data_IF_891106967362
#
_entry.id   IF_891106967362
#
_cell.length_a   1.000
_cell.length_b   1.000
_cell.length_c   1.000
_cell.angle_alpha   90.00
_cell.angle_beta   90.00
_cell.angle_gamma   90.00
#
_symmetry.space_group_name_H-M   'P 1'
#
loop_
_entity.id
_entity.type
_entity.pdbx_description
1 polymer ?
#
# COMPACT_ATOMS: atom_id res chain seq x y z
N UNK A 1 13.76 20.11 -21.31
CA UNK A 1 12.99 19.05 -20.33
C UNK A 1 13.98 17.68 -20.67
N UNK A 2 14.59 17.25 -19.91
CA UNK A 2 15.16 16.16 -19.87
C UNK A 2 14.67 15.09 -19.07
N UNK A 3 13.99 14.06 -19.37
CA UNK A 3 13.98 13.37 -17.81
C UNK A 3 14.71 11.57 -17.79
N UNK A 4 15.72 12.04 -17.16
CA UNK A 4 16.67 10.56 -16.64
C UNK A 4 16.42 9.76 -15.64
N UNK A 5 15.55 8.74 -15.36
CA UNK A 5 15.36 7.46 -14.30
C UNK A 5 16.55 7.03 -14.52
N UNK A 6 17.19 7.30 -12.81
CA UNK A 6 17.79 6.46 -12.10
C UNK A 6 17.06 5.69 -11.27
N UNK A 7 17.54 4.33 -10.68
CA UNK A 7 16.61 3.41 -10.12
C UNK A 7 17.67 3.62 -9.25
N UNK A 8 17.62 3.86 -7.82
CA UNK A 8 18.66 3.58 -6.64
C UNK A 8 18.33 2.27 -5.88
N UNK A 9 19.19 1.22 -5.75
CA UNK A 9 18.51 0.05 -5.17
C UNK A 9 19.29 0.27 -3.68
N UNK A 10 18.46 0.55 -2.65
CA UNK A 10 19.04 0.50 -1.44
C UNK A 10 18.72 -1.06 -0.48
N UNK A 11 19.59 -1.78 -0.07
CA UNK A 11 19.95 -2.43 0.84
C UNK A 11 20.08 -2.18 1.92
N UNK A 12 18.69 -2.09 2.99
CA UNK A 12 18.49 -2.27 4.67
C UNK A 12 19.21 -3.38 4.70
N UNK A 13 19.72 -3.78 5.85
CA UNK A 13 20.14 -5.20 6.30
C UNK A 13 20.36 -4.71 7.87
N UNK A 14 19.39 -5.43 8.53
CA UNK A 14 18.63 -5.47 9.61
C UNK A 14 19.12 -7.27 10.28
N UNK A 15 20.02 -7.74 10.99
CA UNK A 15 19.83 -9.09 11.11
C UNK A 15 19.94 -10.12 10.17
N UNK A 16 19.46 -11.16 10.27
CA UNK A 16 19.68 -12.30 9.36
C UNK A 16 18.62 -12.26 7.83
N UNK A 17 18.02 -11.04 8.17
CA UNK A 17 16.97 -11.08 6.22
C UNK A 17 17.49 -9.83 5.70
N UNK A 18 17.89 -9.93 4.73
CA UNK A 18 18.42 -9.14 4.02
C UNK A 18 16.80 -8.57 3.00
N UNK A 19 15.94 -7.13 2.68
CA UNK A 19 15.25 -6.85 2.41
C UNK A 19 15.63 -5.62 1.40
N UNK A 20 15.52 -6.03 -0.23
CA UNK A 20 15.90 -5.57 -1.37
C UNK A 20 14.36 -4.13 -1.31
N UNK A 21 14.43 -3.08 -1.24
CA UNK A 21 14.04 -2.12 -1.97
C UNK A 21 14.18 -1.20 -3.15
N UNK A 22 13.90 -1.51 -4.04
CA UNK A 22 13.84 -0.80 -5.36
C UNK A 22 12.66 0.63 -5.32
N UNK A 23 13.86 1.94 -4.99
CA UNK A 23 12.97 3.39 -5.22
C UNK A 23 13.40 3.46 -6.84
N UNK A 24 12.12 3.59 -7.60
CA UNK A 24 11.95 4.57 -8.16
C UNK A 24 11.88 5.81 -7.66
N UNK A 25 13.58 6.54 -8.41
CA UNK A 25 13.46 8.10 -8.23
C UNK A 25 12.65 9.05 -8.55
N UNK A 26 11.43 9.21 -9.38
CA UNK A 26 10.95 10.39 -10.07
C UNK A 26 11.51 12.17 -9.93
N UNK A 27 12.72 12.25 -10.72
CA UNK A 27 13.56 13.68 -10.52
C UNK A 27 12.54 14.37 -10.97
N UNK A 28 11.80 15.15 -10.29
CA UNK A 28 11.13 15.86 -10.95
C UNK A 28 12.14 17.45 -10.24
N UNK A 29 12.66 17.86 -11.37
CA UNK A 29 12.95 18.80 -11.57
C UNK A 29 12.80 20.28 -10.93
N UNK A 30 13.24 19.82 -9.36
CA UNK A 30 13.12 21.71 -8.54
C UNK A 30 14.80 21.78 -8.55
N UNK A 31 15.34 22.78 -8.92
CA UNK A 31 16.38 23.26 -8.71
C UNK A 31 16.79 23.84 -7.33
N UNK A 32 18.21 23.46 -6.56
CA UNK A 32 18.72 23.70 -5.58
C UNK A 32 18.36 24.99 -4.94
N UNK A 33 18.57 26.13 -6.50
CA UNK A 33 18.37 27.75 -5.92
C UNK A 33 16.77 28.05 -5.43
N UNK A 34 15.70 27.28 -6.44
CA UNK A 34 14.74 27.45 -6.17
C UNK A 34 13.94 26.80 -4.74
N UNK A 35 14.42 25.78 -4.40
CA UNK A 35 14.25 25.21 -2.95
C UNK A 35 14.50 26.05 -2.28
N UNK A 36 15.87 27.13 -1.92
CA UNK A 36 16.59 28.10 -1.23
C UNK A 36 15.91 29.37 -0.74
N UNK A 37 15.11 29.33 -2.45
CA UNK A 37 14.35 30.59 -2.20
C UNK A 37 13.02 30.43 -1.42
N UNK A 38 12.65 29.10 -1.80
CA UNK A 38 11.47 29.25 -1.03
C UNK A 38 11.11 28.93 0.48
N UNK A 39 12.40 28.16 1.17
CA UNK A 39 12.48 27.79 1.87
C UNK A 39 13.22 29.33 3.15
N UNK A 40 13.89 29.97 2.56
CA UNK A 40 14.39 30.91 2.86
C UNK A 40 13.54 32.29 3.18
N UNK A 41 12.76 32.53 2.01
CA UNK A 41 12.02 33.75 1.87
C UNK A 41 10.27 33.60 1.74
N UNK A 42 10.17 32.70 1.19
CA UNK A 42 8.19 32.24 1.26
C UNK A 42 8.06 31.24 2.74
N UNK A 43 8.52 30.56 3.20
CA UNK A 43 7.97 30.05 4.21
C UNK A 43 8.48 30.89 5.65
N UNK A 44 9.04 31.94 5.93
CA UNK A 44 9.43 32.58 6.74
C UNK A 44 8.33 33.67 6.93
N UNK A 45 8.29 34.22 5.30
CA UNK A 45 7.09 35.07 5.55
C UNK A 45 5.77 34.74 6.05
N UNK A 46 5.35 33.25 5.28
CA UNK A 46 4.21 32.61 5.63
C UNK A 46 4.10 32.23 7.20
N UNK A 47 5.32 31.99 7.90
CA UNK A 47 4.94 31.52 9.23
C UNK A 47 5.26 32.46 10.08
N UNK A 48 5.51 34.21 9.33
CA UNK A 48 5.29 35.20 10.57
C UNK A 48 4.34 36.07 10.42
N UNK A 49 3.18 35.16 9.72
CA UNK A 49 1.67 35.95 9.15
C UNK A 49 0.91 35.36 9.88
N UNK A 50 0.99 33.88 10.95
CA UNK A 50 -0.20 33.26 11.77
C UNK A 50 -0.17 33.92 12.80
N UNK A 51 -1.21 33.78 12.80
CA UNK A 51 -1.78 34.42 14.48
C UNK A 51 -1.99 33.24 15.10
N UNK A 52 -0.83 33.34 15.58
CA UNK A 52 -0.45 32.33 17.10
C UNK A 52 -0.82 32.69 18.22
N UNK A 53 -1.92 32.20 19.36
CA UNK A 53 -2.63 32.75 20.54
C UNK A 53 -1.43 32.60 21.23
N UNK A 54 -0.85 33.64 22.15
CA UNK A 54 -0.26 33.32 23.25
C UNK A 54 -0.59 32.53 24.41
N UNK A 55 -2.32 32.45 24.76
CA UNK A 55 -2.66 31.76 25.47
C UNK A 55 -3.52 30.35 25.38
N UNK A 56 -3.77 29.68 25.81
CA UNK A 56 -4.97 29.10 25.87
C UNK A 56 -6.26 28.73 25.48
N UNK A 57 -6.85 30.07 25.97
CA UNK A 57 -8.29 30.79 25.99
C UNK A 57 -8.50 31.19 24.54
N UNK A 58 -7.41 31.41 23.89
CA UNK A 58 -7.18 32.33 22.45
C UNK A 58 -7.66 31.40 21.32
N UNK A 59 -7.20 30.05 21.55
CA UNK A 59 -7.26 29.35 20.16
C UNK A 59 -8.78 28.99 19.75
N UNK A 60 -9.92 29.14 21.10
CA UNK A 60 -11.65 29.21 21.14
C UNK A 60 -11.77 30.23 20.40
N UNK A 61 -10.89 31.89 20.18
CA UNK A 61 -11.48 33.27 19.58
C UNK A 61 -10.73 33.45 18.54
N UNK A 62 -10.51 32.08 17.58
CA UNK A 62 -9.70 32.13 16.20
C UNK A 62 -11.05 32.24 15.15
N UNK A 63 -11.09 33.17 14.42
CA UNK A 63 -11.97 32.88 13.11
C UNK A 63 -11.97 31.95 12.59
N UNK A 64 -12.91 31.59 11.72
CA UNK A 64 -12.42 30.27 10.51
C UNK A 64 -11.08 30.55 9.74
N UNK A 65 -11.35 31.71 9.32
CA UNK A 65 -9.57 31.66 7.96
C UNK A 65 -8.26 31.37 8.91
N UNK A 66 -8.31 31.87 9.93
CA UNK A 66 -7.16 32.00 10.53
C UNK A 66 -6.47 30.54 11.70
N UNK A 67 -7.87 29.71 11.42
CA UNK A 67 -7.95 28.05 11.78
C UNK A 67 -7.51 27.43 10.90
N UNK A 68 -8.14 27.90 9.57
CA UNK A 68 -8.23 27.13 8.19
C UNK A 68 -6.25 27.80 7.91
N UNK A 69 -5.53 28.95 7.96
CA UNK A 69 -4.05 28.66 7.48
C UNK A 69 -3.02 28.01 8.85
N UNK A 70 -3.43 27.73 9.80
CA UNK A 70 -2.60 26.96 10.81
C UNK A 70 -2.66 24.99 10.40
N UNK A 71 -3.92 24.90 9.34
CA UNK A 71 -4.05 23.51 9.03
C UNK A 71 -2.90 23.02 8.31
N UNK A 72 -2.06 23.61 7.34
CA UNK A 72 -0.90 22.86 6.91
C UNK A 72 0.45 23.09 7.76
N UNK A 73 0.80 24.12 8.10
CA UNK A 73 1.89 23.54 9.16
C UNK A 73 1.59 22.67 10.13
N UNK A 74 0.54 22.84 10.92
CA UNK A 74 0.12 21.51 11.82
C UNK A 74 -0.02 20.10 11.45
N UNK A 75 -0.45 20.03 9.97
CA UNK A 75 -0.38 18.39 9.37
C UNK A 75 0.84 18.38 9.15
N UNK A 76 1.57 19.30 8.58
CA UNK A 76 2.76 18.85 8.35
C UNK A 76 3.88 18.24 9.34
N UNK A 77 3.62 18.97 10.79
CA UNK A 77 4.24 18.03 11.80
C UNK A 77 3.86 17.21 12.07
N UNK A 78 2.31 16.90 12.28
CA UNK A 78 1.37 15.92 13.14
C UNK A 78 2.46 14.36 11.91
N UNK A 79 2.05 15.28 10.58
CA UNK A 79 2.68 13.94 9.67
C UNK A 79 4.27 13.68 9.66
N UNK A 80 4.99 14.48 10.07
CA UNK A 80 5.93 13.95 10.10
C UNK A 80 5.97 13.20 11.77
N UNK A 81 5.58 13.44 12.94
CA UNK A 81 5.55 12.65 13.95
C UNK A 81 5.17 11.60 13.47
N UNK A 82 3.95 11.25 12.93
CA UNK A 82 3.35 10.02 12.57
C UNK A 82 3.79 9.31 11.20
N UNK A 83 4.80 10.10 10.94
CA UNK A 83 5.80 8.90 9.95
C UNK A 83 6.95 8.46 10.76
N UNK A 84 7.88 9.27 11.52
CA UNK A 84 8.75 8.79 12.72
C UNK A 84 8.24 7.63 13.33
N UNK A 85 7.21 7.81 14.20
CA UNK A 85 6.65 6.98 15.02
C UNK A 85 6.28 5.78 14.17
N UNK A 86 6.03 5.70 13.15
CA UNK A 86 5.94 4.51 11.64
C UNK A 86 7.25 3.81 11.71
N UNK A 87 8.23 4.39 11.51
CA UNK A 87 9.21 4.60 11.39
C UNK A 87 10.06 3.29 12.58
N UNK A 88 9.71 4.16 13.59
CA UNK A 88 10.33 3.12 15.29
C UNK A 88 9.33 2.96 15.78
N UNK A 89 8.13 2.28 15.36
CA UNK A 89 7.65 1.57 16.14
C UNK A 89 6.88 0.49 14.89
N UNK A 90 7.04 -1.11 14.42
CA UNK A 90 7.42 -1.68 13.19
C UNK A 90 5.37 -2.19 14.02
N UNK A 91 5.13 -2.42 15.28
CA UNK A 91 3.75 -2.89 15.76
C UNK A 91 2.56 -2.17 15.32
N UNK A 92 3.31 -0.94 15.30
CA UNK A 92 1.83 0.21 14.72
C UNK A 92 1.40 0.36 13.23
N UNK A 93 2.27 -0.39 12.44
CA UNK A 93 2.29 -0.34 11.24
C UNK A 93 0.61 -1.13 10.99
N UNK A 94 0.28 -0.51 10.16
CA UNK A 94 -1.06 -1.52 9.38
C UNK A 94 -1.28 -2.80 8.65
N UNK A 95 -1.18 -3.77 9.51
CA UNK A 95 -1.35 -4.78 8.83
C UNK A 95 -2.05 -5.30 7.36
N UNK A 96 -1.06 -5.80 6.41
CA UNK A 96 -1.65 -6.31 5.35
C UNK A 96 -3.17 -7.29 5.54
N UNK A 97 -4.05 -7.01 5.18
CA UNK A 97 -5.70 -8.08 5.22
C UNK A 97 -5.10 -9.49 5.14
N UNK A 98 -4.57 -10.38 5.95
CA UNK A 98 -4.05 -12.20 5.45
C UNK A 98 -5.70 -12.72 5.00
N UNK A 99 -6.85 -11.71 4.34
CA UNK A 99 -7.89 -12.48 3.84
C UNK A 99 -7.56 -12.95 2.33
N UNK A 100 -7.38 -14.18 2.21
CA UNK A 100 -7.56 -14.53 1.10
C UNK A 100 -8.26 -14.94 0.06
N UNK A 101 -9.23 -15.29 0.51
CA UNK A 101 -10.77 -15.17 -0.19
C UNK A 101 -11.62 -13.81 -0.10
N UNK A 102 -11.95 -13.07 -0.88
CA UNK A 102 -13.04 -11.69 -0.67
C UNK A 102 -14.22 -12.09 -1.53
N UNK A 103 -14.15 -12.75 -2.43
CA UNK A 103 -15.24 -12.81 -3.09
C UNK A 103 -16.18 -13.91 -3.29
N UNK A 104 -15.46 -14.93 -3.24
CA UNK A 104 -16.48 -16.23 -3.35
C UNK A 104 -16.96 -16.72 -2.15
N UNK A 105 -18.13 -16.81 -2.05
CA UNK A 105 -19.14 -16.67 -0.97
C UNK A 105 -18.92 -16.12 0.55
N UNK A 106 -18.63 -14.65 1.01
CA UNK A 106 -17.98 -14.40 1.91
C UNK A 106 -18.88 -14.48 3.12
N UNK A 107 -20.13 -15.03 3.10
CA UNK A 107 -21.23 -15.25 3.99
C UNK A 107 -20.89 -16.52 4.55
N UNK A 108 -20.31 -17.54 4.28
CA UNK A 108 -20.12 -18.38 4.87
C UNK A 108 -19.35 -18.75 5.75
N UNK A 109 -18.79 -19.15 7.06
CA UNK A 109 -17.70 -19.61 7.46
C UNK A 109 -16.72 -20.31 7.16
N UNK A 110 -17.26 -21.56 6.16
CA UNK A 110 -16.47 -22.39 5.17
C UNK A 110 -16.67 -22.54 4.23
N UNK A 111 -16.21 -22.48 3.32
CA UNK A 111 -16.72 -22.66 1.87
C UNK A 111 -15.89 -24.30 1.38
N UNK A 112 -16.99 -25.12 1.45
CA UNK A 112 -16.18 -26.60 0.93
C UNK A 112 -17.65 -26.63 -0.37
N UNK A 113 -16.85 -27.71 -1.48
CA UNK A 113 -17.20 -28.13 -2.26
C UNK A 113 -16.75 -29.40 -2.56
N UNK A 114 -18.01 -30.52 -2.46
CA UNK A 114 -17.81 -32.08 -2.90
C UNK A 114 -18.42 -32.13 -4.18
N UNK A 115 -17.13 -32.80 -4.80
CA UNK A 115 -17.14 -33.31 -6.34
C UNK A 115 -16.72 -34.52 -6.66
N UNK A 116 -17.91 -35.47 -7.38
CA UNK A 116 -17.65 -37.01 -7.47
C UNK A 116 -16.81 -36.86 -8.65
N UNK A 117 -15.86 -37.89 -8.64
CA UNK A 117 -14.82 -38.41 -9.46
C UNK A 117 -15.80 -39.40 -10.42
N UNK A 118 -17.00 -39.51 -10.73
CA UNK A 118 -17.64 -40.05 -11.88
C UNK A 118 -18.27 -38.69 -12.60
N UNK A 119 -18.55 -37.74 -12.00
CA UNK A 119 -18.97 -36.42 -13.07
C UNK A 119 -18.12 -35.35 -13.40
N UNK A 120 -16.95 -35.76 -13.32
CA UNK A 120 -15.84 -35.01 -13.91
C UNK A 120 -15.17 -36.17 -15.13
N UNK A 121 -15.08 -35.19 -16.12
CA UNK A 121 -14.93 -35.57 -17.53
C UNK A 121 -13.12 -36.71 -17.00
N UNK A 122 -12.49 -36.59 -18.44
CA UNK A 122 -11.21 -37.28 -18.24
C UNK A 122 -10.22 -36.31 -17.59
N UNK A 123 -10.37 -35.21 -17.22
CA UNK A 123 -9.43 -34.29 -17.03
C UNK A 123 -10.22 -33.34 -16.29
N UNK A 124 -9.80 -32.47 -15.12
CA UNK A 124 -11.05 -31.19 -14.41
C UNK A 124 -9.27 -30.95 -13.43
N UNK A 125 -9.40 -29.31 -13.58
CA UNK A 125 -8.73 -28.38 -12.61
C UNK A 125 -9.87 -27.52 -11.93
N UNK A 126 -8.91 -27.61 -10.91
CA UNK A 126 -9.74 -27.24 -9.26
C UNK A 126 -8.90 -25.49 -9.07
N UNK A 127 -9.84 -24.42 -8.42
CA UNK A 127 -8.82 -23.36 -8.04
C UNK A 127 -8.13 -23.71 -6.76
N UNK A 128 -7.29 -23.21 -6.50
CA UNK A 128 -6.76 -22.83 -5.21
C UNK A 128 -6.86 -21.66 -4.48
N UNK A 129 -6.25 -20.54 -5.89
CA UNK A 129 -6.03 -18.90 -5.45
C UNK A 129 -7.04 -18.67 -4.95
N UNK A 130 -8.49 -18.87 -5.30
CA UNK A 130 -9.87 -17.55 -4.39
C UNK A 130 -10.42 -16.65 -5.39
N UNK A 131 -9.71 -16.70 -6.59
CA UNK A 131 -9.79 -15.92 -7.89
C UNK A 131 -10.91 -16.13 -9.14
N UNK A 132 -10.67 -17.60 -9.21
CA UNK A 132 -12.07 -17.71 -10.87
C UNK A 132 -12.72 -17.56 -10.29
N UNK A 133 -13.39 -16.99 -11.83
CA UNK A 133 -15.06 -16.57 -12.01
C UNK A 133 -15.89 -17.70 -11.73
N UNK A 134 -15.59 -19.08 -12.31
CA UNK A 134 -16.01 -20.23 -12.17
C UNK A 134 -15.81 -21.49 -11.09
N UNK A 135 -15.99 -20.41 -10.16
CA UNK A 135 -15.56 -21.16 -8.62
C UNK A 135 -16.55 -22.66 -8.67
N UNK A 136 -15.91 -23.92 -8.28
CA UNK A 136 -14.91 -24.75 -7.77
C UNK A 136 -13.21 -24.73 -9.07
N UNK A 137 -13.97 -24.40 -9.84
CA UNK A 137 -13.50 -24.92 -11.38
C UNK A 137 -12.16 -23.53 -11.59
N UNK A 138 -11.13 -24.22 -11.88
CA UNK A 138 -9.89 -23.20 -12.65
C UNK A 138 -10.16 -22.65 -13.94
N UNK A 139 -10.27 -21.14 -13.85
CA UNK A 139 -10.10 -20.65 -15.42
C UNK A 139 -9.14 -19.73 -15.56
N UNK A 140 -7.81 -19.88 -14.96
CA UNK A 140 -6.57 -19.34 -15.02
C UNK A 140 -6.21 -18.00 -14.61
N UNK A 141 -7.47 -17.44 -13.83
CA UNK A 141 -7.42 -16.59 -12.85
C UNK A 141 -5.82 -16.33 -12.15
N UNK A 142 -5.44 -17.83 -11.82
CA UNK A 142 -4.57 -17.36 -10.48
C UNK A 142 -2.77 -16.94 -11.60
N UNK A 143 -3.23 -16.94 -12.72
CA UNK A 143 -1.83 -16.26 -13.84
C UNK A 143 -2.21 -14.81 -13.16
N UNK A 144 -2.63 -14.35 -13.67
CA UNK A 144 -3.13 -12.40 -13.40
C UNK A 144 -2.23 -12.01 -11.94
N UNK A 145 -3.11 -12.88 -11.23
CA UNK A 145 -2.86 -12.75 -9.39
C UNK A 145 -1.15 -13.16 -8.91
N UNK A 146 -1.04 -13.95 -9.72
CA UNK A 146 0.89 -14.00 -9.64
C UNK A 146 1.53 -13.68 -9.39
N UNK A 147 1.58 -12.90 -10.60
CA UNK A 147 1.95 -11.71 -11.57
C UNK A 147 1.80 -10.26 -10.73
N UNK A 148 0.86 -9.63 -10.23
CA UNK A 148 0.37 -9.06 -9.37
C UNK A 148 0.77 -8.84 -8.09
N UNK A 149 0.80 -10.11 -7.51
CA UNK A 149 1.29 -10.31 -5.82
C UNK A 149 2.71 -11.12 -6.05
N UNK A 150 3.45 -11.38 -7.08
CA UNK A 150 4.76 -12.17 -6.67
C UNK A 150 4.58 -13.86 -6.44
N UNK A 151 3.44 -14.16 -6.80
CA UNK A 151 2.76 -15.53 -5.86
C UNK A 151 3.23 -16.74 -7.20
N UNK A 152 3.11 -18.22 -6.93
CA UNK A 152 3.46 -18.88 -7.14
C UNK A 152 2.13 -19.83 -7.37
N UNK A 153 1.04 -19.65 -7.36
CA UNK A 153 0.03 -20.53 -6.96
C UNK A 153 -0.71 -21.07 -8.24
N UNK A 154 -0.92 -22.62 -8.34
CA UNK A 154 -1.85 -23.31 -9.23
C UNK A 154 -2.89 -24.26 -8.98
N UNK A 155 -3.61 -24.38 -10.14
CA UNK A 155 -4.60 -25.11 -9.74
C UNK A 155 -4.14 -27.15 -9.25
N UNK A 156 -5.04 -27.53 -8.61
CA UNK A 156 -5.35 -29.13 -8.16
C UNK A 156 -6.12 -29.19 -10.00
N UNK A 157 -4.80 -30.42 -10.81
CA UNK A 157 -5.27 -30.90 -11.82
C UNK A 157 -5.71 -32.56 -11.72
N UNK A 158 -6.98 -32.89 -11.87
CA UNK A 158 -7.25 -34.16 -11.12
C UNK A 158 -7.47 -34.93 -12.68
N UNK A 159 -7.11 -36.02 -13.06
CA UNK A 159 -7.25 -36.78 -14.25
C UNK A 159 -7.33 -38.14 -14.12
N UNK A 160 -8.56 -38.93 -14.97
CA UNK A 160 -8.98 -40.38 -14.99
C UNK A 160 -7.74 -40.78 -15.58
N UNK A 161 -7.24 -42.26 -14.90
CA UNK A 161 -6.02 -42.91 -15.34
C UNK A 161 -6.43 -43.73 -16.23
N UNK A 162 -6.02 -43.56 -17.61
CA UNK A 162 -6.39 -44.18 -18.54
C UNK A 162 -5.93 -45.44 -18.57
N UNK A 163 -6.61 -46.32 -18.38
CA UNK A 163 -5.89 -47.99 -18.21
C UNK A 163 -5.90 -48.57 -19.52
#
# INVERSE_FOLDING_TARGET
>A
IFAASSTVCVVISSGSKTTKFSISAFRAGITMETLSGLVKTTLPNYLSGLPIPNTFGGWFRLGFKDWLSLVPPTAALGGLVYMSYLAFCPEARPKPSTKVNRTIRPAEAKVVDMIDIEDIGEKAAFCRCWKSKNWPYCDGSHGAHNKECQDNLGPVVVQRKKN
#
